data_IF_900298044435
#
_entry.id   IF_900298044435
#
_cell.length_a   1.000
_cell.length_b   1.000
_cell.length_c   1.000
_cell.angle_alpha   90.00
_cell.angle_beta   90.00
_cell.angle_gamma   90.00
#
_symmetry.space_group_name_H-M   'P 1'
#
loop_
_entity.id
_entity.type
_entity.pdbx_description
1 polymer ?
#
# COMPACT_ATOMS: atom_id res chain seq x y z
N UNK A 1 37.89 7.60 17.71
CA UNK A 1 37.99 9.05 17.44
C UNK A 1 36.35 9.08 17.04
N UNK A 2 35.78 10.43 17.72
CA UNK A 2 34.32 10.37 17.53
C UNK A 2 34.32 11.31 16.47
N UNK A 3 34.08 10.79 15.08
CA UNK A 3 33.61 11.96 13.85
C UNK A 3 32.12 13.08 14.81
N UNK A 4 32.73 13.88 14.82
CA UNK A 4 31.57 14.99 15.03
C UNK A 4 30.72 14.91 13.91
N UNK A 5 29.97 14.86 13.43
CA UNK A 5 28.89 14.88 12.72
C UNK A 5 28.57 17.03 13.03
N UNK A 6 29.07 17.66 12.69
CA UNK A 6 28.35 18.85 11.98
C UNK A 6 27.16 19.55 11.21
N UNK A 7 26.20 19.10 12.08
CA UNK A 7 25.12 20.09 11.53
C UNK A 7 25.06 21.89 11.98
N UNK A 8 25.40 22.17 11.04
CA UNK A 8 24.75 23.70 10.92
C UNK A 8 23.70 24.25 10.46
N UNK A 9 22.88 24.69 11.99
CA UNK A 9 21.79 25.69 11.47
C UNK A 9 22.19 27.23 11.86
N UNK A 10 21.30 27.23 10.42
CA UNK A 10 21.02 29.15 10.64
C UNK A 10 19.69 29.36 10.24
N UNK A 11 19.68 30.44 10.65
CA UNK A 11 17.92 31.09 11.01
C UNK A 11 18.04 32.57 10.44
N UNK A 12 17.60 32.98 9.28
CA UNK A 12 16.96 34.01 8.84
C UNK A 12 15.77 34.03 9.36
N UNK A 13 15.84 35.20 10.21
CA UNK A 13 14.27 35.62 10.86
C UNK A 13 13.39 37.48 10.44
N UNK A 14 12.38 36.83 10.02
CA UNK A 14 11.39 37.77 8.92
C UNK A 14 10.43 38.02 10.29
N UNK A 15 10.35 39.43 11.21
CA UNK A 15 9.03 39.73 11.65
C UNK A 15 7.93 39.85 10.82
N UNK A 16 6.53 40.02 11.23
CA UNK A 16 5.33 40.50 10.13
C UNK A 16 4.63 41.43 11.26
N UNK A 17 3.84 42.04 11.16
CA UNK A 17 2.79 42.91 11.93
C UNK A 17 1.66 42.05 12.55
N UNK A 18 2.03 40.53 12.30
CA UNK A 18 0.91 39.79 13.50
C UNK A 18 1.07 39.34 14.70
N UNK A 19 2.52 39.13 15.43
CA UNK A 19 3.28 38.77 16.23
C UNK A 19 4.42 37.69 16.03
N UNK A 20 3.80 36.90 15.02
CA UNK A 20 4.42 35.78 14.51
C UNK A 20 6.22 36.05 13.71
N UNK A 21 6.51 35.46 13.96
CA UNK A 21 8.57 35.31 13.39
C UNK A 21 8.39 33.91 12.38
N UNK A 22 8.41 34.43 11.20
CA UNK A 22 8.92 33.38 10.30
C UNK A 22 10.47 33.16 9.97
N UNK A 23 11.06 32.28 10.18
CA UNK A 23 12.07 31.67 9.86
C UNK A 23 12.59 30.93 8.74
N UNK A 24 13.64 31.31 8.02
CA UNK A 24 14.14 30.43 7.36
C UNK A 24 15.21 29.58 8.02
N UNK A 25 15.08 27.81 7.72
CA UNK A 25 16.05 27.29 8.62
C UNK A 25 16.70 26.64 7.39
N UNK A 26 18.38 26.52 7.53
CA UNK A 26 18.83 26.08 6.61
C UNK A 26 19.63 25.03 7.76
N UNK A 27 19.82 23.99 7.08
CA UNK A 27 20.60 22.55 7.30
C UNK A 27 21.87 22.47 6.54
N UNK A 28 22.88 22.66 7.36
CA UNK A 28 24.09 22.11 6.21
C UNK A 28 24.56 20.94 6.96
N UNK A 29 24.57 19.95 5.85
CA UNK A 29 25.61 18.22 6.20
C UNK A 29 27.31 18.24 5.74
N UNK A 30 28.16 18.02 6.47
CA UNK A 30 29.13 17.91 6.12
C UNK A 30 29.38 16.39 5.37
N UNK A 31 30.19 16.12 4.56
CA UNK A 31 30.47 15.45 3.64
C UNK A 31 30.17 13.64 3.70
N UNK A 32 30.07 13.33 5.22
CA UNK A 32 29.59 12.06 5.35
C UNK A 32 27.32 12.05 5.77
N UNK A 33 26.63 12.69 5.32
CA UNK A 33 25.49 12.70 5.34
C UNK A 33 25.21 12.27 4.86
N UNK A 34 24.25 10.80 4.75
CA UNK A 34 23.27 9.70 3.76
C UNK A 34 21.75 10.42 4.04
N UNK A 35 21.27 10.83 3.10
CA UNK A 35 19.70 10.94 2.67
C UNK A 35 18.96 10.09 4.04
N UNK A 36 19.01 9.21 4.41
CA UNK A 36 18.60 8.39 5.62
C UNK A 36 18.39 9.39 6.48
N UNK A 37 19.26 10.29 7.14
CA UNK A 37 19.23 11.13 8.38
C UNK A 37 18.21 12.57 8.08
N UNK A 38 18.20 12.87 6.81
CA UNK A 38 16.92 14.13 6.64
C UNK A 38 15.33 13.18 6.57
N UNK A 39 15.44 11.73 6.37
CA UNK A 39 14.22 11.09 6.80
C UNK A 39 13.68 11.62 8.45
N UNK A 40 14.70 11.50 9.44
CA UNK A 40 14.36 10.90 10.63
C UNK A 40 14.29 12.93 11.23
N UNK A 41 15.05 13.86 10.60
CA UNK A 41 14.24 15.30 10.97
C UNK A 41 12.81 15.74 10.38
N UNK A 42 13.47 14.89 9.15
CA UNK A 42 11.43 15.78 8.67
C UNK A 42 10.21 14.91 9.59
N UNK A 43 10.28 13.88 10.10
CA UNK A 43 9.28 13.24 10.21
C UNK A 43 9.36 14.10 11.55
N UNK A 44 10.32 13.73 12.39
CA UNK A 44 10.19 15.07 13.63
C UNK A 44 9.27 16.50 13.30
N UNK A 45 9.61 17.25 12.29
CA UNK A 45 9.45 18.03 12.20
C UNK A 45 7.62 18.29 11.93
N UNK A 46 7.32 16.99 11.16
CA UNK A 46 5.81 17.24 10.08
C UNK A 46 4.99 16.52 11.11
N UNK A 47 5.71 15.43 12.30
CA UNK A 47 4.74 14.72 13.00
C UNK A 47 4.15 15.55 14.37
N UNK A 48 5.34 15.87 15.05
CA UNK A 48 5.40 16.95 16.17
C UNK A 48 5.40 17.94 15.83
N UNK A 49 5.34 18.74 14.36
CA UNK A 49 5.05 20.08 14.46
C UNK A 49 5.97 21.45 15.04
N UNK A 50 8.01 20.77 15.77
CA UNK A 50 8.50 20.86 16.70
C UNK A 50 9.75 21.42 16.05
N UNK A 51 10.46 22.15 16.74
CA UNK A 51 12.03 22.10 16.89
C UNK A 51 12.62 22.32 17.55
N UNK A 52 13.29 21.18 18.11
CA UNK A 52 13.34 20.57 19.30
C UNK A 52 12.45 20.91 20.60
N UNK A 53 12.57 21.93 21.42
CA UNK A 53 11.33 22.78 22.76
C UNK A 53 10.41 23.44 21.95
N UNK A 54 10.70 24.04 20.48
CA UNK A 54 10.04 25.37 19.84
C UNK A 54 8.41 24.57 18.93
N UNK A 55 7.79 25.13 18.90
CA UNK A 55 6.73 25.01 18.61
C UNK A 55 6.65 25.28 16.97
N UNK A 56 6.50 24.67 15.82
CA UNK A 56 6.93 25.06 14.87
C UNK A 56 5.85 25.19 13.27
N UNK A 57 5.01 25.55 12.43
CA UNK A 57 4.55 25.38 11.46
C UNK A 57 5.34 25.89 10.11
N UNK A 58 5.18 24.71 9.56
CA UNK A 58 6.14 25.01 8.29
C UNK A 58 5.62 24.79 7.05
N UNK A 59 5.94 26.50 6.64
CA UNK A 59 5.16 27.46 5.48
C UNK A 59 5.70 26.91 4.21
N UNK A 60 6.82 26.51 4.30
CA UNK A 60 7.02 26.23 2.26
C UNK A 60 8.70 25.15 3.29
N UNK A 61 8.76 23.90 2.50
CA UNK A 61 10.28 23.73 2.31
C UNK A 61 10.52 22.78 0.70
N UNK A 62 12.30 22.65 0.69
CA UNK A 62 12.34 21.93 -0.44
C UNK A 62 12.91 20.52 -0.43
N UNK A 63 11.83 19.92 0.88
CA UNK A 63 12.35 18.43 1.26
C UNK A 63 11.06 17.67 0.11
N UNK A 64 11.55 17.21 -0.80
CA UNK A 64 10.23 15.85 -1.81
C UNK A 64 9.73 15.46 -0.76
N UNK A 65 8.71 15.89 -0.45
CA UNK A 65 6.89 14.94 -0.40
C UNK A 65 7.10 15.14 0.89
N UNK A 66 6.05 15.11 1.35
CA UNK A 66 5.24 14.39 3.05
C UNK A 66 4.93 13.33 2.86
N UNK A 67 4.92 12.31 3.45
CA UNK A 67 4.58 10.91 2.94
C UNK A 67 2.95 11.30 2.99
N UNK A 68 2.23 10.38 1.74
CA UNK A 68 1.11 10.75 2.14
C UNK A 68 0.12 10.24 3.32
N UNK A 69 -0.86 10.97 3.56
CA UNK A 69 -1.25 10.32 5.18
C UNK A 69 -2.80 9.74 4.64
N UNK A 70 -2.57 8.74 5.98
CA UNK A 70 -4.21 7.83 5.42
C UNK A 70 -3.70 7.24 4.57
N UNK A 71 -2.64 6.30 3.92
CA UNK A 71 -2.78 5.07 3.23
C UNK A 71 -3.26 3.87 3.71
N UNK A 72 -4.73 3.34 2.95
CA UNK A 72 -5.59 2.73 3.56
C UNK A 72 -5.51 1.33 2.11
N UNK A 73 -5.29 -0.07 2.66
CA UNK A 73 -5.35 -1.20 1.79
C UNK A 73 -6.48 -2.22 2.25
N UNK A 74 -7.31 -2.27 0.76
CA UNK A 74 -8.07 -3.26 1.15
C UNK A 74 -7.79 -4.38 0.01
N UNK A 75 -8.12 -5.52 0.41
CA UNK A 75 -8.21 -6.57 -0.22
C UNK A 75 -9.66 -6.57 -1.64
N UNK A 76 -9.42 -6.66 -3.01
CA UNK A 76 -10.50 -6.87 -3.72
C UNK A 76 -10.70 -8.17 -4.35
N UNK A 77 -9.75 -9.46 -4.14
CA UNK A 77 -10.11 -10.10 -4.24
C UNK A 77 -8.31 -11.32 -4.01
N UNK A 78 -8.24 -12.43 -4.34
CA UNK A 78 -7.20 -13.32 -3.88
C UNK A 78 -6.33 -13.20 -4.96
N UNK A 79 -6.25 -11.95 -5.95
CA UNK A 79 -5.07 -11.79 -6.53
C UNK A 79 -5.14 -9.62 -6.73
N UNK A 80 -6.02 -9.47 -6.03
CA UNK A 80 -6.06 -8.14 -6.16
C UNK A 80 -5.80 -7.10 -4.78
N UNK A 81 -5.34 -6.33 -4.39
CA UNK A 81 -5.46 -4.85 -3.56
C UNK A 81 -5.91 -3.57 -4.09
N UNK A 82 -6.67 -3.17 -3.15
CA UNK A 82 -7.20 -2.12 -4.06
C UNK A 82 -5.83 -0.74 -2.46
N UNK A 83 -5.12 0.36 -3.20
CA UNK A 83 -4.31 0.96 -2.43
C UNK A 83 -5.00 2.38 -2.22
N UNK A 84 -5.52 3.05 -1.72
CA UNK A 84 -5.90 4.67 -1.66
C UNK A 84 -5.27 4.93 -0.74
N UNK A 85 -5.14 6.42 -1.11
CA UNK A 85 -4.95 7.62 0.24
C UNK A 85 -5.14 8.99 0.23
N UNK A 86 -5.02 9.60 0.81
CA UNK A 86 -5.74 11.17 1.10
C UNK A 86 -4.87 12.10 0.08
N UNK A 87 -4.98 12.75 -0.68
CA UNK A 87 -4.21 13.56 -1.61
C UNK A 87 -4.61 15.21 -0.86
N UNK A 88 -3.12 15.36 -0.30
CA UNK A 88 -2.95 16.46 -0.05
C UNK A 88 -2.86 17.30 -0.88
N UNK A 89 -2.55 18.55 -1.57
CA UNK A 89 -2.66 19.69 -1.96
C UNK A 89 -1.68 20.43 -0.80
N UNK A 90 -0.04 19.92 -0.59
CA UNK A 90 0.41 20.86 0.07
C UNK A 90 1.05 21.58 -0.67
N UNK A 91 0.96 23.02 0.00
CA UNK A 91 2.07 24.04 -0.67
C UNK A 91 3.38 23.78 -0.36
N UNK A 92 4.20 23.14 -1.08
CA UNK A 92 5.33 22.60 -1.58
C UNK A 92 5.74 23.90 -2.88
N UNK A 93 7.25 23.86 -2.35
CA UNK A 93 7.96 24.67 -3.52
C UNK A 93 8.62 23.73 -4.90
N UNK A 94 8.07 22.57 -4.71
CA UNK A 94 8.51 21.76 -5.54
C UNK A 94 7.34 20.93 -6.15
N UNK A 95 7.25 20.46 -7.60
CA UNK A 95 6.44 20.36 -8.44
C UNK A 95 6.34 18.49 -8.39
N UNK A 96 5.63 18.49 -7.54
CA UNK A 96 4.59 17.04 -6.88
C UNK A 96 4.56 16.07 -8.55
N UNK A 97 4.73 14.88 -9.09
CA UNK A 97 4.55 14.36 -10.25
C UNK A 97 3.45 13.16 -10.14
N UNK A 98 3.29 12.73 -8.74
CA UNK A 98 2.91 11.88 -8.48
C UNK A 98 3.18 11.08 -7.24
N UNK A 99 2.72 9.59 -7.04
CA UNK A 99 2.81 8.77 -6.24
C UNK A 99 3.07 7.42 -6.62
N UNK A 100 4.84 7.20 -5.99
CA UNK A 100 4.84 5.62 -6.21
C UNK A 100 4.53 4.37 -5.12
N UNK A 101 3.74 3.59 -5.11
CA UNK A 101 3.19 2.55 -4.32
C UNK A 101 4.09 1.53 -4.81
N UNK A 102 4.95 0.98 -3.61
CA UNK A 102 6.36 0.14 -3.33
C UNK A 102 5.33 -1.21 -2.59
N UNK A 103 5.32 -2.51 -3.30
CA UNK A 103 4.94 -3.46 -2.48
C UNK A 103 5.98 -4.94 -2.82
N UNK A 104 6.29 -5.48 -1.61
CA UNK A 104 6.83 -6.74 -1.52
C UNK A 104 6.24 -7.80 -1.10
N UNK A 105 6.29 -8.98 -1.59
CA UNK A 105 6.08 -10.20 -0.93
C UNK A 105 7.36 -11.04 0.01
N UNK A 106 7.11 -11.88 0.67
CA UNK A 106 8.05 -13.01 1.46
C UNK A 106 9.53 -13.27 0.06
N UNK A 107 9.37 -12.98 -0.94
CA UNK A 107 10.43 -13.46 -2.25
C UNK A 107 11.18 -12.40 -2.10
N UNK A 108 10.87 -11.28 -1.17
CA UNK A 108 11.51 -10.04 -1.10
C UNK A 108 12.08 -9.32 -2.63
N UNK A 109 11.13 -9.71 -3.29
CA UNK A 109 11.31 -8.74 -4.55
C UNK A 109 10.29 -7.38 -4.61
N UNK A 110 11.22 -6.79 -4.82
CA UNK A 110 10.29 -5.12 -4.77
C UNK A 110 9.64 -4.96 -6.17
N UNK A 111 8.16 -4.30 -5.90
CA UNK A 111 7.89 -4.11 -7.12
C UNK A 111 6.89 -2.35 -6.75
N UNK A 112 6.91 -2.11 -7.57
CA UNK A 112 5.94 -1.08 -7.75
C UNK A 112 5.32 -0.19 -8.84
N UNK A 113 4.24 0.69 -8.39
CA UNK A 113 3.25 1.10 -9.53
C UNK A 113 3.11 2.66 -9.49
N UNK A 114 3.21 3.55 -10.56
CA UNK A 114 3.54 5.20 -10.30
C UNK A 114 2.52 5.58 -10.84
N UNK A 115 1.56 6.42 -10.00
CA UNK A 115 0.62 6.87 -10.66
C UNK A 115 0.54 8.39 -10.16
N UNK A 116 -0.06 8.92 -10.94
CA UNK A 116 0.09 10.54 -11.02
C UNK A 116 -0.83 11.54 -10.07
N UNK A 117 -0.42 12.60 -9.99
CA UNK A 117 -0.63 13.60 -8.63
C UNK A 117 -2.26 13.71 -8.37
N UNK A 118 -2.90 13.77 -9.27
CA UNK A 118 -4.48 13.83 -9.52
C UNK A 118 -5.20 12.66 -9.08
N UNK A 119 -4.41 11.21 -8.78
CA UNK A 119 -5.07 10.03 -8.63
C UNK A 119 -5.08 9.92 -7.03
N UNK A 120 -5.52 9.66 -6.17
CA UNK A 120 -5.82 8.94 -4.81
C UNK A 120 -5.99 7.58 -4.57
N UNK A 121 -5.75 6.60 -5.51
CA UNK A 121 -6.19 5.42 -5.33
C UNK A 121 -5.50 4.53 -6.43
N UNK A 122 -5.28 3.30 -5.94
CA UNK A 122 -4.82 2.15 -7.63
C UNK A 122 -4.91 0.81 -7.13
N UNK A 123 -5.53 0.12 -8.47
CA UNK A 123 -5.73 -1.38 -8.00
C UNK A 123 -3.82 -2.07 -8.17
N UNK A 124 -3.71 -2.80 -7.50
CA UNK A 124 -2.47 -3.58 -7.67
C UNK A 124 -3.35 -5.30 -7.90
N UNK A 125 -2.17 -5.56 -9.13
CA UNK A 125 -3.24 -6.74 -9.76
C UNK A 125 -2.36 -7.88 -10.32
N UNK A 126 -2.46 -9.02 -10.28
CA UNK A 126 -1.39 -10.64 -10.57
C UNK A 126 -0.84 -10.39 -9.38
N UNK A 127 -1.20 -10.81 -8.47
CA UNK A 127 -0.77 -10.68 -7.09
C UNK A 127 -0.69 -12.16 -6.96
N UNK A 128 0.02 -13.22 -5.80
CA UNK A 128 0.27 -14.25 -5.34
C UNK A 128 -1.23 -14.28 -4.38
N UNK A 129 -1.82 -15.60 -4.94
CA UNK A 129 -2.62 -15.80 -3.75
C UNK A 129 -2.61 -16.35 -2.18
N UNK A 130 -2.90 -16.18 -1.38
CA UNK A 130 -2.48 -16.62 0.08
C UNK A 130 -1.01 -16.34 0.71
N UNK A 131 -0.80 -14.54 0.14
CA UNK A 131 0.50 -14.02 0.08
C UNK A 131 0.43 -12.71 1.13
N UNK A 132 1.28 -12.81 1.80
CA UNK A 132 1.44 -11.77 2.51
C UNK A 132 2.51 -10.48 1.54
N UNK A 133 1.74 -9.37 1.56
CA UNK A 133 2.74 -8.16 0.72
C UNK A 133 2.72 -7.21 2.03
N UNK A 134 4.11 -6.30 2.07
CA UNK A 134 4.13 -5.35 3.00
C UNK A 134 3.94 -3.86 1.76
N UNK A 135 3.56 -3.16 1.70
CA UNK A 135 2.87 -2.00 1.18
C UNK A 135 3.69 -0.55 1.47
N UNK A 136 4.25 0.10 1.08
CA UNK A 136 4.74 1.62 1.37
C UNK A 136 4.66 2.68 0.17
N UNK A 137 4.39 4.03 0.18
CA UNK A 137 4.38 4.50 -0.52
C UNK A 137 5.58 5.95 -0.84
N UNK A 138 5.98 6.20 -1.39
CA UNK A 138 6.91 7.30 -1.66
C UNK A 138 6.22 8.21 -2.34
N UNK A 139 6.53 9.99 -2.29
CA UNK A 139 5.95 11.09 -3.59
C UNK A 139 6.89 10.79 -4.79
N UNK A 140 6.47 11.06 -5.51
CA UNK A 140 7.33 11.04 -6.95
C UNK A 140 7.66 13.08 -7.03
N UNK A 141 8.65 13.79 -7.18
CA UNK A 141 9.15 15.36 -7.32
C UNK A 141 9.61 15.18 -8.46
N UNK A 142 9.98 16.66 -9.14
CA UNK A 142 10.49 17.09 -9.93
C UNK A 142 12.36 17.20 -9.19
N UNK A 143 12.47 16.87 -7.62
CA UNK A 143 13.71 17.00 -7.22
C UNK A 143 13.84 15.65 -6.59
N UNK A 144 12.96 14.34 -6.83
CA UNK A 144 13.26 12.86 -6.82
C UNK A 144 11.98 12.33 -5.67
N UNK A 145 12.66 10.81 -5.26
CA UNK A 145 11.39 10.48 -4.17
C UNK A 145 11.86 11.23 -2.98
N UNK A 146 10.16 11.48 -2.65
CA UNK A 146 10.18 11.84 -1.11
C UNK A 146 10.23 10.52 -0.15
N UNK A 147 9.52 11.12 1.50
CA UNK A 147 9.52 9.54 2.17
C UNK A 147 8.67 8.75 2.06
N UNK A 148 9.20 7.32 2.68
CA UNK A 148 8.41 6.39 2.50
C UNK A 148 7.70 6.48 3.81
N UNK A 149 6.29 6.33 3.16
CA UNK A 149 4.96 6.12 4.19
C UNK A 149 5.27 5.38 5.79
N UNK A 150 4.90 4.74 6.31
CA UNK A 150 4.32 3.80 7.10
C UNK A 150 3.86 2.94 6.65
N UNK A 151 4.84 1.54 6.56
CA UNK A 151 4.80 0.62 5.69
C UNK A 151 3.37 -0.16 6.39
N UNK A 152 2.39 -1.07 5.47
CA UNK A 152 1.15 -1.62 5.90
C UNK A 152 1.72 -3.11 5.44
N UNK A 153 1.06 -4.27 5.77
CA UNK A 153 1.03 -5.77 5.77
C UNK A 153 -0.66 -5.95 5.55
N UNK A 154 -0.50 -6.88 4.45
CA UNK A 154 -1.73 -7.37 4.13
C UNK A 154 -1.77 -8.65 3.03
N UNK A 155 -2.39 -9.56 3.97
CA UNK A 155 -2.52 -11.01 2.74
C UNK A 155 -3.58 -11.39 2.11
N UNK A 156 -3.57 -11.37 0.80
CA UNK A 156 -4.23 -11.79 -0.03
C UNK A 156 -4.87 -12.96 0.22
N UNK A 157 -6.49 -13.52 0.28
CA UNK A 157 -6.89 -14.69 0.23
C UNK A 157 -6.33 -15.67 -0.34
N UNK A 158 -6.93 -17.02 -0.48
CA UNK A 158 -6.39 -18.22 -1.06
C UNK A 158 -7.35 -18.05 -1.99
N UNK A 159 -6.90 -18.23 -3.05
CA UNK A 159 -7.36 -18.60 -4.31
C UNK A 159 -8.59 -20.24 -4.14
N UNK A 160 -10.38 -19.64 -4.50
CA UNK A 160 -11.20 -20.52 -4.07
C UNK A 160 -10.77 -21.68 -5.07
N UNK A 161 -10.90 -23.23 -4.85
CA UNK A 161 -10.83 -24.20 -5.90
C UNK A 161 -11.97 -23.63 -6.79
N UNK A 162 -11.49 -23.81 -8.25
CA UNK A 162 -12.15 -23.90 -9.61
C UNK A 162 -12.86 -24.76 -9.42
N UNK A 163 -14.44 -24.33 -10.17
CA UNK A 163 -15.38 -26.06 -9.84
C UNK A 163 -14.36 -27.13 -11.43
N UNK A 164 -14.43 -28.17 -10.48
CA UNK A 164 -13.78 -28.88 -12.04
C UNK A 164 -15.08 -29.70 -12.19
N UNK A 165 -15.37 -29.32 -13.87
CA UNK A 165 -16.50 -30.22 -14.30
C UNK A 165 -16.50 -31.46 -15.02
N UNK A 166 -16.42 -32.18 -14.83
CA UNK A 166 -16.49 -33.54 -15.05
C UNK A 166 -17.60 -34.02 -15.94
N UNK A 167 -17.65 -34.17 -17.34
CA UNK A 167 -18.37 -34.43 -18.38
C UNK A 167 -18.42 -35.75 -18.68
N UNK A 168 -18.98 -37.12 -18.48
CA UNK A 168 -19.22 -38.42 -19.08
C UNK A 168 -20.67 -39.19 -19.07
N UNK A 169 -20.51 -39.62 -20.17
CA UNK A 169 -21.90 -40.10 -20.60
C UNK A 169 -21.96 -41.76 -20.06
N UNK A 170 -23.28 -42.10 -20.01
CA UNK A 170 -23.22 -43.47 -18.85
C UNK A 170 -24.43 -44.03 -20.10
N UNK A 171 -24.17 -45.47 -20.06
CA UNK A 171 -25.51 -46.31 -20.06
C UNK A 171 -25.54 -46.22 -18.47
N UNK A 172 -26.95 -46.65 -17.85
CA UNK A 172 -27.96 -46.56 -16.90
C UNK A 172 -28.32 -48.46 -17.25
N UNK A 173 -27.86 -49.32 -16.15
CA UNK A 173 -28.38 -50.86 -16.69
C UNK A 173 -29.14 -50.74 -15.47
N UNK A 174 -30.15 -51.10 -16.15
CA UNK A 174 -31.40 -51.69 -15.12
C UNK A 174 -32.19 -50.22 -14.33
N UNK A 175 -31.91 -49.49 -14.80
CA UNK A 175 -32.79 -47.94 -14.20
C UNK A 175 -33.98 -47.49 -15.59
N UNK A 176 -35.25 -47.27 -14.63
CA UNK A 176 -35.93 -47.04 -15.64
C UNK A 176 -36.08 -45.52 -16.07
N UNK A 177 -36.94 -44.93 -16.90
CA UNK A 177 -36.90 -43.23 -16.94
C UNK A 177 -37.42 -42.49 -16.02
N UNK A 178 -38.72 -43.29 -15.21
CA UNK A 178 -39.31 -42.39 -14.30
C UNK A 178 -38.87 -42.15 -12.96
N UNK A 179 -36.95 -42.64 -13.49
CA UNK A 179 -36.92 -42.80 -11.62
C UNK A 179 -36.35 -41.36 -11.42
N UNK A 180 -36.72 -40.32 -12.59
CA UNK A 180 -36.60 -38.32 -11.82
C UNK A 180 -35.13 -38.37 -12.03
N UNK A 181 -33.95 -39.13 -12.25
CA UNK A 181 -32.82 -38.20 -11.63
C UNK A 181 -32.03 -37.09 -12.30
N UNK A 182 -32.79 -36.58 -13.54
CA UNK A 182 -32.52 -35.05 -13.64
C UNK A 182 -33.02 -33.94 -13.29
N UNK A 183 -34.14 -34.72 -12.22
CA UNK A 183 -34.82 -33.39 -11.51
C UNK A 183 -33.97 -33.21 -9.85
N UNK A 184 -33.16 -32.47 -9.56
CA UNK A 184 -31.99 -32.18 -8.19
C UNK A 184 -32.74 -32.24 -7.14
N UNK A 185 -34.36 -31.82 -7.14
CA UNK A 185 -34.98 -31.78 -5.67
C UNK A 185 -35.90 -33.37 -5.48
N UNK A 186 -35.83 -34.40 -6.54
CA UNK A 186 -36.51 -35.65 -6.36
C UNK A 186 -35.29 -36.10 -4.98
N UNK A 187 -36.08 -37.00 -4.21
CA UNK A 187 -35.52 -38.13 -3.65
C UNK A 187 -34.94 -38.85 -4.23
N UNK A 188 -34.68 -39.44 -5.59
CA UNK A 188 -33.72 -40.17 -6.23
C UNK A 188 -32.39 -39.58 -6.90
N UNK A 189 -32.47 -38.21 -6.97
CA UNK A 189 -31.25 -37.13 -7.18
C UNK A 189 -30.43 -37.01 -6.10
N UNK A 190 -31.41 -36.68 -5.24
CA UNK A 190 -30.57 -36.60 -3.91
C UNK A 190 -29.61 -38.01 -3.20
N UNK A 191 -30.05 -38.72 -2.99
CA UNK A 191 -29.49 -40.20 -2.64
C UNK A 191 -28.46 -40.38 -3.55
N UNK A 192 -28.65 -40.37 -4.73
CA UNK A 192 -27.41 -40.82 -5.85
C UNK A 192 -26.15 -39.80 -5.33
N UNK A 193 -26.52 -38.42 -5.13
CA UNK A 193 -25.55 -37.31 -4.73
C UNK A 193 -24.98 -37.99 -3.99
N UNK A 194 -25.65 -38.49 -2.66
CA UNK A 194 -25.29 -38.22 -1.20
C UNK A 194 -24.33 -39.85 -1.44
N UNK A 195 -24.43 -41.01 -2.69
CA UNK A 195 -23.90 -42.03 -2.42
C UNK A 195 -22.45 -41.99 -3.21
N UNK A 196 -22.15 -41.15 -4.09
CA UNK A 196 -21.57 -40.49 -4.75
C UNK A 196 -20.44 -40.11 -3.88
N UNK A 197 -21.01 -38.55 -2.98
CA UNK A 197 -19.98 -38.10 -2.21
C UNK A 197 -19.48 -39.17 -1.16
N UNK A 198 -20.06 -40.15 -0.41
CA UNK A 198 -19.53 -40.97 0.28
C UNK A 198 -18.59 -42.20 -0.36
N UNK A 199 -18.69 -41.95 -1.79
CA UNK A 199 -17.33 -42.90 -2.31
C UNK A 199 -16.01 -42.24 -2.53
N UNK A 200 -16.61 -40.97 -3.01
CA UNK A 200 -15.03 -39.90 -3.04
C UNK A 200 -14.36 -39.58 -1.91
N UNK A 201 -15.24 -39.87 -1.01
CA UNK A 201 -14.62 -38.98 0.27
C UNK A 201 -13.75 -40.66 1.42
N UNK A 202 -13.79 -41.66 0.91
CA UNK A 202 -12.80 -42.48 1.63
C UNK A 202 -11.28 -42.59 0.79
#
# INVERSE_FOLDING_TARGET
MLIQEKLFLFFFLNRNSSGLVSADVRLTFSEQFHIRHTNYFYSFLSENERLGSMPIRVINDTIPGKPPRKINVTVGGSTVLHVSWLSERTQQMIENWGLRVIYKAADNITRSVIVNDNQSEVKISKLQPGTTYTIWTVRVTSKGFGLPSKARNITTPHQAPQDIIIHFRVLLINVSWEAQLGNKSSETSRNLSSVIENSVSN
#
